data_IF_938842602159
#
_entry.id   IF_938842602159
#
_cell.length_a   1.000
_cell.length_b   1.000
_cell.length_c   1.000
_cell.angle_alpha   90.00
_cell.angle_beta   90.00
_cell.angle_gamma   90.00
#
_symmetry.space_group_name_H-M   'P 1'
#
loop_
_entity.id
_entity.type
_entity.pdbx_description
1 polymer ?
#
# COMPACT_ATOMS: atom_id res chain seq x y z
N UNK A 1 23.49 1.20 4.77
CA UNK A 1 24.43 0.51 6.07
C UNK A 1 23.96 -0.35 7.11
N UNK A 2 22.55 -0.26 7.31
CA UNK A 2 21.84 -0.87 8.45
C UNK A 2 21.42 -2.47 7.91
N UNK A 3 21.33 -2.44 6.59
CA UNK A 3 20.86 -4.10 6.20
C UNK A 3 22.09 -4.93 5.69
N UNK A 4 23.41 -4.34 5.44
CA UNK A 4 24.56 -5.35 5.27
C UNK A 4 25.21 -5.94 6.41
N UNK A 5 24.71 -5.34 8.00
CA UNK A 5 24.87 -5.25 8.88
C UNK A 5 24.17 -7.41 9.43
N UNK A 6 23.00 -7.10 8.67
CA UNK A 6 21.90 -8.26 9.07
C UNK A 6 22.03 -9.31 8.10
N UNK A 7 22.40 -9.10 6.86
CA UNK A 7 22.58 -10.45 6.00
C UNK A 7 23.56 -11.52 6.85
N UNK A 8 24.20 -11.46 7.41
CA UNK A 8 25.03 -12.26 8.03
C UNK A 8 24.30 -12.72 8.98
N UNK A 9 23.15 -12.56 9.63
CA UNK A 9 22.21 -12.96 10.73
C UNK A 9 21.16 -14.26 10.51
N UNK A 10 20.91 -13.95 8.86
CA UNK A 10 19.80 -14.21 7.82
C UNK A 10 20.17 -15.81 7.42
N UNK A 11 19.68 -17.07 7.38
CA UNK A 11 20.07 -18.87 6.76
C UNK A 11 20.32 -18.17 5.37
N UNK A 12 21.71 -18.62 4.71
CA UNK A 12 22.08 -18.48 3.74
C UNK A 12 21.54 -18.67 2.09
N UNK A 13 20.72 -19.29 2.47
CA UNK A 13 19.32 -19.69 1.53
C UNK A 13 18.72 -18.77 1.44
N UNK A 14 18.52 -18.09 1.58
CA UNK A 14 17.14 -16.79 2.03
C UNK A 14 17.69 -15.51 0.91
N UNK A 15 17.46 -15.55 -0.20
CA UNK A 15 17.34 -13.97 -0.67
C UNK A 15 16.92 -13.06 -0.39
N UNK A 16 17.90 -11.81 0.25
CA UNK A 16 17.18 -10.43 0.63
C UNK A 16 16.97 -9.53 -0.84
N UNK A 17 16.09 -8.86 -1.64
CA UNK A 17 15.81 -8.18 -2.13
C UNK A 17 15.79 -6.34 -1.61
N UNK A 18 16.08 -5.92 -2.58
CA UNK A 18 16.24 -4.15 -2.34
C UNK A 18 15.20 -3.84 -3.66
N UNK A 19 14.34 -3.00 -3.54
CA UNK A 19 13.71 -2.05 -4.46
C UNK A 19 15.33 -1.57 -4.72
N UNK A 20 14.93 -0.66 -6.22
CA UNK A 20 16.26 0.05 -6.58
C UNK A 20 15.67 1.40 -6.22
N UNK A 21 17.02 2.25 -6.17
CA UNK A 21 16.48 3.54 -5.59
C UNK A 21 15.73 4.24 -6.33
N UNK A 22 16.15 4.19 -7.65
CA UNK A 22 15.20 4.52 -9.08
C UNK A 22 14.02 4.61 -8.85
N UNK A 23 13.73 3.18 -8.53
CA UNK A 23 12.07 2.92 -8.72
C UNK A 23 11.49 3.63 -7.59
N UNK A 24 11.92 3.59 -6.06
CA UNK A 24 11.37 4.64 -4.93
C UNK A 24 11.47 6.12 -5.26
N UNK A 25 12.41 6.25 -6.18
CA UNK A 25 13.16 7.94 -6.28
C UNK A 25 11.21 8.66 -7.28
N UNK A 26 11.06 7.23 -7.96
CA UNK A 26 9.91 7.77 -9.18
C UNK A 26 8.71 7.81 -8.94
N UNK A 27 8.60 7.08 -8.50
CA UNK A 27 7.15 6.72 -7.07
C UNK A 27 7.06 7.50 -6.36
N UNK A 28 7.73 8.40 -5.49
CA UNK A 28 7.95 9.59 -4.31
C UNK A 28 7.35 11.12 -5.41
N UNK A 29 7.89 11.11 -6.43
CA UNK A 29 7.70 12.11 -7.62
C UNK A 29 6.31 11.93 -7.90
N UNK A 30 5.90 11.24 -8.54
CA UNK A 30 4.47 10.64 -8.75
C UNK A 30 3.39 10.89 -8.19
N UNK A 31 3.70 10.17 -6.66
CA UNK A 31 2.87 10.46 -5.39
C UNK A 31 2.75 11.90 -5.15
N UNK A 32 3.57 12.80 -4.98
CA UNK A 32 3.75 14.14 -5.20
C UNK A 32 3.01 15.23 -6.01
N UNK A 33 3.48 15.03 -6.94
CA UNK A 33 2.77 15.39 -8.34
C UNK A 33 1.17 14.73 -8.32
N UNK A 34 0.92 13.81 -7.71
CA UNK A 34 -0.28 13.95 -7.47
C UNK A 34 -1.61 14.04 -6.22
N UNK A 35 -0.44 14.22 -5.43
CA UNK A 35 -1.15 15.65 -4.19
C UNK A 35 -1.36 16.32 -4.74
N UNK A 36 -0.11 17.46 -5.22
CA UNK A 36 -0.52 18.76 -6.20
C UNK A 36 -1.83 18.88 -7.21
N UNK A 37 -1.69 17.91 -7.93
CA UNK A 37 -2.85 17.83 -8.62
C UNK A 37 -4.43 17.92 -8.09
N UNK A 38 -4.37 16.88 -7.09
CA UNK A 38 -5.41 16.62 -6.30
C UNK A 38 -6.15 18.23 -5.49
N UNK A 39 -5.18 18.89 -4.96
CA UNK A 39 -4.75 19.66 -4.39
C UNK A 39 -5.52 21.38 -5.12
N UNK A 40 -4.88 21.04 -6.28
CA UNK A 40 -5.41 22.06 -7.53
C UNK A 40 -6.96 22.10 -8.22
N UNK A 41 -7.15 21.12 -8.06
CA UNK A 41 -8.93 20.47 -8.35
C UNK A 41 -9.61 20.85 -6.83
N UNK A 42 -9.53 20.97 -5.99
CA UNK A 42 -10.03 21.32 -4.56
C UNK A 42 -9.98 20.43 -3.91
N UNK A 43 -9.25 19.04 -3.88
CA UNK A 43 -9.11 18.07 -2.77
C UNK A 43 -8.21 18.03 -2.03
N UNK A 44 -8.17 18.84 -1.15
CA UNK A 44 -7.20 19.14 -0.09
C UNK A 44 -7.36 20.35 0.55
N UNK A 45 -6.37 21.61 1.54
CA UNK A 45 -5.74 20.90 1.40
C UNK A 45 -5.33 19.15 2.23
N UNK A 46 -4.35 18.87 1.80
CA UNK A 46 -3.87 17.35 2.97
C UNK A 46 -3.07 17.50 3.90
N UNK A 47 -3.24 17.45 5.06
CA UNK A 47 -2.48 17.56 6.50
C UNK A 47 -1.57 16.15 6.56
N UNK A 48 -0.09 16.10 6.29
CA UNK A 48 1.09 15.50 6.12
C UNK A 48 1.17 15.15 4.50
N UNK A 49 1.51 14.14 3.92
CA UNK A 49 1.74 13.32 3.05
C UNK A 49 2.98 13.84 2.02
N UNK A 50 4.03 14.34 2.24
CA UNK A 50 5.35 15.05 1.46
C UNK A 50 5.81 13.45 1.84
N UNK A 51 5.81 12.42 2.34
CA UNK A 51 6.28 11.31 2.40
C UNK A 51 5.58 10.23 1.80
N UNK A 52 5.74 9.54 0.62
CA UNK A 52 4.91 8.01 0.34
C UNK A 52 5.10 7.22 1.80
N UNK A 53 4.03 6.43 1.73
CA UNK A 53 3.80 5.40 2.99
C UNK A 53 5.03 3.82 2.06
N UNK A 54 5.80 3.14 2.94
CA UNK A 54 5.69 2.13 2.50
C UNK A 54 5.28 1.05 1.31
N UNK A 55 3.56 0.71 2.18
CA UNK A 55 2.29 0.24 1.48
C UNK A 55 2.55 1.05 -0.43
N UNK A 56 2.44 2.24 -0.55
CA UNK A 56 2.67 2.55 -1.57
C UNK A 56 3.79 2.17 -2.65
N UNK A 57 4.85 2.44 -1.84
CA UNK A 57 6.32 2.08 -2.43
C UNK A 57 5.86 0.19 -2.72
N UNK A 58 5.29 -0.60 -1.81
CA UNK A 58 5.01 -1.77 -2.32
C UNK A 58 3.94 -1.99 -2.98
N UNK A 59 3.27 -1.03 -3.26
CA UNK A 59 2.32 -0.89 -4.71
C UNK A 59 2.46 -0.82 -6.24
N UNK A 60 3.49 0.19 -6.06
CA UNK A 60 4.23 0.47 -6.71
C UNK A 60 5.19 -0.84 -7.86
N UNK A 61 5.62 -1.47 -6.63
CA UNK A 61 6.69 -3.02 -7.34
C UNK A 61 5.09 -3.49 -7.59
N UNK A 62 3.95 -4.23 -7.30
CA UNK A 62 3.02 -4.80 -7.59
C UNK A 62 2.71 -4.48 -8.77
N UNK A 63 2.32 -3.22 -8.93
CA UNK A 63 2.11 -2.89 -10.40
C UNK A 63 2.86 -3.62 -11.54
N UNK A 64 3.86 -3.83 -11.12
CA UNK A 64 5.14 -3.95 -12.44
C UNK A 64 5.30 -5.48 -12.53
N UNK A 65 4.63 -6.16 -11.54
CA UNK A 65 4.90 -7.84 -11.68
C UNK A 65 3.68 -8.47 -11.43
N UNK A 66 2.35 -8.05 -11.18
CA UNK A 66 1.28 -8.64 -11.33
C UNK A 66 0.45 -7.87 -12.16
N UNK A 67 -0.50 -8.93 -12.98
CA UNK A 67 -1.46 -8.58 -13.91
C UNK A 67 -3.29 -7.59 -13.58
N UNK A 68 -2.95 -8.35 -12.10
CA UNK A 68 -4.19 -7.56 -11.26
C UNK A 68 -3.64 -7.32 -9.95
N UNK A 69 -4.24 -6.24 -9.40
CA UNK A 69 -3.51 -6.11 -7.84
C UNK A 69 -5.07 -5.58 -7.29
N UNK A 70 -5.06 -6.93 -6.15
CA UNK A 70 -6.68 -6.42 -5.13
C UNK A 70 -5.38 -5.66 -4.02
N UNK A 71 -5.69 -4.91 -3.38
CA UNK A 71 -5.50 -4.00 -2.33
C UNK A 71 -6.44 -3.95 -1.10
N UNK A 72 -5.86 -4.57 0.25
CA UNK A 72 -6.44 -4.84 1.04
C UNK A 72 -5.90 -3.82 2.69
N UNK A 73 -6.54 -3.20 3.77
CA UNK A 73 -6.08 -2.82 4.45
C UNK A 73 -5.30 -1.52 4.41
N UNK A 74 -6.38 -0.67 3.81
CA UNK A 74 -6.14 0.62 3.26
C UNK A 74 -7.75 1.13 3.77
N UNK A 75 -7.87 2.52 4.95
CA UNK A 75 -8.95 2.86 5.25
C UNK A 75 -8.34 4.01 5.47
N UNK A 76 -9.47 5.04 5.07
CA UNK A 76 -9.29 6.38 5.06
C UNK A 76 -9.33 7.37 7.05
N UNK A 77 -9.39 6.53 7.86
CA UNK A 77 -9.21 6.64 9.02
C UNK A 77 -9.84 7.72 9.46
N UNK A 78 -11.03 7.73 9.31
CA UNK A 78 -12.40 9.14 9.41
C UNK A 78 -12.71 8.86 10.67
N UNK A 79 -13.04 7.80 11.19
CA UNK A 79 -13.63 7.24 12.03
C UNK A 79 -12.74 6.47 13.21
N UNK A 80 -12.36 6.92 14.67
CA UNK A 80 -11.58 6.43 15.58
C UNK A 80 -12.15 4.73 16.10
N UNK A 81 -12.93 4.06 14.74
CA UNK A 81 -13.24 2.71 15.17
C UNK A 81 -12.37 1.67 14.78
N UNK A 82 -11.65 2.42 13.93
CA UNK A 82 -10.44 1.48 12.70
C UNK A 82 -9.05 1.73 13.89
N UNK A 83 -8.54 0.68 13.85
CA UNK A 83 -7.17 0.11 14.66
C UNK A 83 -6.04 0.29 13.65
N UNK A 84 -4.99 1.69 14.24
CA UNK A 84 -4.25 2.21 13.15
C UNK A 84 -3.08 0.59 12.71
N UNK A 85 -2.94 -0.12 13.10
CA UNK A 85 -2.40 -2.12 13.00
C UNK A 85 -3.51 -2.85 13.36
N UNK A 86 -3.65 -3.52 12.79
CA UNK A 86 -3.99 -4.70 13.23
C UNK A 86 -3.40 -5.36 14.14
N UNK A 87 -2.31 -5.61 14.54
CA UNK A 87 -1.81 -6.93 14.82
C UNK A 87 -1.04 -6.13 16.72
N UNK A 88 -1.06 -4.61 16.50
CA UNK A 88 -0.29 -3.85 17.78
C UNK A 88 -1.16 -2.83 18.41
N UNK A 89 -0.95 -2.18 19.44
CA UNK A 89 -1.68 -0.52 19.98
C UNK A 89 -0.94 0.64 19.96
N UNK A 90 -0.23 -0.12 18.57
CA UNK A 90 0.43 1.53 18.04
C UNK A 90 -0.47 2.41 17.50
N UNK A 91 -0.53 3.72 18.17
CA UNK A 91 -1.69 5.14 17.95
C UNK A 91 -0.77 5.91 16.50
N UNK A 92 -1.62 6.43 15.61
CA UNK A 92 -1.37 7.15 14.79
C UNK A 92 -0.59 8.08 15.28
N UNK A 93 0.76 8.96 15.15
CA UNK A 93 1.37 10.03 14.87
C UNK A 93 1.40 10.74 14.22
N UNK A 94 -0.01 10.59 12.93
CA UNK A 94 -0.27 11.95 11.95
C UNK A 94 0.43 12.39 11.43
N UNK A 95 2.15 12.84 11.56
CA UNK A 95 2.86 12.96 10.98
C UNK A 95 3.35 12.98 9.69
N UNK A 96 4.20 11.86 9.34
CA UNK A 96 4.62 11.72 8.35
C UNK A 96 3.48 11.45 7.01
N UNK A 97 2.75 11.10 6.82
CA UNK A 97 1.92 10.62 5.69
C UNK A 97 0.49 11.00 6.31
N UNK A 98 -0.06 11.43 5.05
CA UNK A 98 -1.49 11.30 4.86
C UNK A 98 -2.40 10.61 4.61
N UNK A 99 -3.46 9.75 5.65
CA UNK A 99 -4.60 8.80 5.50
C UNK A 99 -5.31 8.93 4.53
N UNK A 100 -5.95 10.10 4.67
CA UNK A 100 -6.73 10.55 3.53
C UNK A 100 -6.82 10.66 2.33
N UNK A 101 -5.49 11.37 2.00
CA UNK A 101 -4.72 11.58 0.61
C UNK A 101 -4.05 10.19 0.06
N UNK A 102 -3.63 9.17 1.12
CA UNK A 102 -3.01 7.76 0.57
C UNK A 102 -4.72 6.91 0.28
N UNK A 103 -5.63 7.43 0.43
CA UNK A 103 -7.00 6.51 0.69
C UNK A 103 -7.20 6.96 -0.72
N UNK A 104 -7.94 8.59 -0.97
CA UNK A 104 -7.90 8.95 -2.46
C UNK A 104 -7.43 8.26 -3.40
N UNK A 105 -5.80 8.33 -3.62
CA UNK A 105 -5.03 8.63 -4.54
C UNK A 105 -5.34 6.99 -4.66
N UNK A 106 -5.62 5.74 -3.66
CA UNK A 106 -5.99 4.43 -4.21
C UNK A 106 -7.52 4.47 -4.98
N UNK A 107 -8.43 5.39 -4.44
CA UNK A 107 -9.72 4.88 -4.76
C UNK A 107 -9.47 6.05 -6.32
N UNK A 108 -8.76 6.56 -6.44
CA UNK A 108 -8.82 7.37 -7.80
C UNK A 108 -8.03 5.71 -9.25
N UNK A 109 -6.99 5.07 -8.41
CA UNK A 109 -6.63 4.03 -8.73
C UNK A 109 -7.54 3.11 -9.05
N UNK A 110 -8.35 2.62 -8.13
CA UNK A 110 -9.57 1.79 -8.20
C UNK A 110 -10.93 2.21 -9.56
N UNK A 111 -11.10 3.66 -9.14
CA UNK A 111 -11.95 4.01 -10.54
C UNK A 111 -11.57 3.98 -11.89
N UNK A 112 -9.93 4.22 -11.84
CA UNK A 112 -9.47 3.80 -13.13
C UNK A 112 -8.81 2.42 -13.69
N UNK A 113 -9.61 1.40 -12.75
CA UNK A 113 -9.64 -0.14 -12.71
C UNK A 113 -8.04 -0.72 -13.16
N UNK A 114 -7.20 0.43 -12.21
CA UNK A 114 -5.74 -0.02 -12.22
C UNK A 114 -5.27 -1.04 -11.24
N UNK A 115 -6.22 -1.03 -10.11
CA UNK A 115 -6.41 -1.83 -8.74
C UNK A 115 -7.54 -2.02 -7.89
N UNK A 116 -7.90 -2.93 -7.64
CA UNK A 116 -8.88 -3.08 -7.12
C UNK A 116 -9.16 -2.78 -5.46
N UNK A 117 -9.48 -1.65 -5.16
CA UNK A 117 -9.14 -1.62 -3.79
C UNK A 117 -10.23 -2.13 -2.38
N UNK A 118 -9.93 -2.87 -2.33
CA UNK A 118 -11.22 -3.88 -0.98
C UNK A 118 -10.92 -3.21 0.12
N UNK A 119 -12.17 -2.61 0.71
CA UNK A 119 -12.34 -2.57 2.07
C UNK A 119 -13.40 -3.02 2.77
N UNK A 120 -13.92 -3.09 4.19
CA UNK A 120 -14.70 -3.37 5.16
C UNK A 120 -16.11 -2.93 4.70
N UNK A 121 -15.72 -1.36 4.60
CA UNK A 121 -16.99 -0.65 3.51
C UNK A 121 -17.38 -0.60 2.15
N UNK A 122 -16.54 -0.97 1.78
CA UNK A 122 -17.08 -1.50 0.01
C UNK A 122 -17.38 -3.21 -0.70
N UNK A 123 -17.15 -3.68 0.44
CA UNK A 123 -17.07 -5.35 0.39
C UNK A 123 -18.40 -5.57 -0.53
N UNK A 124 -19.71 -4.46 -1.07
CA UNK A 124 -20.63 -5.09 -1.85
C UNK A 124 -20.90 -5.34 -2.95
N UNK A 125 -19.59 -4.39 -3.77
CA UNK A 125 -19.75 -4.57 -5.15
C UNK A 125 -18.64 -4.02 -5.80
N UNK A 126 -17.38 -4.64 -5.27
CA UNK A 126 -16.06 -3.89 -5.49
C UNK A 126 -15.31 -5.25 -6.33
N UNK A 127 -16.13 -6.71 -6.53
CA UNK A 127 -15.69 -7.72 -6.81
C UNK A 127 -14.08 -8.29 -6.33
N UNK A 128 -14.17 -7.92 -4.97
CA UNK A 128 -13.40 -8.31 -4.15
C UNK A 128 -13.56 -9.47 -3.38
N UNK A 129 -12.86 -10.86 -3.60
CA UNK A 129 -12.83 -11.68 -2.48
C UNK A 129 -13.07 -12.11 -1.53
N UNK A 130 -14.80 -12.01 -1.27
CA UNK A 130 -15.72 -12.47 0.14
C UNK A 130 -14.93 -13.22 1.11
N UNK A 131 -13.92 -14.63 0.40
CA UNK A 131 -13.52 -15.60 1.09
C UNK A 131 -11.83 -15.54 0.88
N UNK A 132 -10.85 -16.22 1.81
CA UNK A 132 -9.53 -16.11 2.05
C UNK A 132 -9.61 -17.30 0.98
N UNK A 133 -9.24 -17.35 -0.25
CA UNK A 133 -9.19 -18.60 -1.33
C UNK A 133 -8.11 -19.07 -0.62
N UNK A 134 -8.32 -20.82 -0.07
CA UNK A 134 -7.47 -21.99 0.26
C UNK A 134 -6.26 -21.54 -0.32
N UNK A 135 -5.29 -22.26 0.03
CA UNK A 135 -3.74 -22.38 -0.42
C UNK A 135 -4.16 -23.51 -1.95
N UNK A 136 -4.73 -24.23 -1.80
CA UNK A 136 -5.57 -25.32 -2.93
C UNK A 136 -5.99 -24.52 -4.20
N UNK A 137 -6.46 -23.62 -3.66
CA UNK A 137 -7.45 -22.67 -4.59
C UNK A 137 -6.64 -21.53 -5.39
N UNK A 138 -5.75 -21.25 -4.97
CA UNK A 138 -4.67 -20.56 -5.48
C UNK A 138 -3.66 -20.98 -6.20
N UNK A 139 -3.24 -22.49 -6.29
CA UNK A 139 -2.40 -23.32 -7.10
C UNK A 139 -0.57 -22.89 -6.41
N UNK A 140 -0.54 -22.19 -5.21
CA UNK A 140 0.02 -22.16 -4.32
C UNK A 140 0.76 -23.24 -3.69
N UNK A 141 1.45 -24.43 -4.44
CA UNK A 141 2.33 -25.40 -3.77
C UNK A 141 3.52 -25.06 -3.28
N UNK A 142 3.95 -24.29 -2.04
CA UNK A 142 5.14 -24.36 -1.86
C UNK A 142 5.83 -25.48 -1.28
N UNK A 143 6.55 -25.71 -2.60
CA UNK A 143 7.54 -27.22 -2.46
C UNK A 143 8.92 -26.64 -1.23
N UNK A 144 8.57 -27.92 -0.09
CA UNK A 144 9.11 -27.82 0.83
C UNK A 144 10.98 -27.71 0.37
#
# INVERSE_FOLDING_TARGET
>A
MYLSIRRHLLPQDRMVYHIAHEVTAHAKDVFREFQQRMERVGFGPFRGGRTMPSGFEGLVLMMQICNELDVYGFDPQTDGDVKYHYFDDVKPDGTPHSFEFSFDFLRVLHEAQIVRLCTPRHSNNTGCPKERKTENELGLTWRD
#
